data_IF_057663248256
#
_entry.id   IF_057663248256
#
_cell.length_a   1.000
_cell.length_b   1.000
_cell.length_c   1.000
_cell.angle_alpha   90.00
_cell.angle_beta   90.00
_cell.angle_gamma   90.00
#
_symmetry.space_group_name_H-M   'P 1'
#
loop_
_entity.id
_entity.type
_entity.pdbx_description
1 polymer ?
#
# COMPACT_ATOMS: atom_id res chain seq x y z
N UNK A 1 -37.21 -50.20 -20.67
CA UNK A 1 -36.53 -49.49 -20.40
C UNK A 1 -36.10 -49.24 -19.09
N UNK A 2 -35.04 -49.73 -19.17
CA UNK A 2 -33.88 -49.70 -18.25
C UNK A 2 -32.03 -48.72 -18.17
N UNK A 3 -32.20 -48.88 -19.76
CA UNK A 3 -31.17 -48.90 -19.85
C UNK A 3 -30.57 -47.26 -20.37
N UNK A 4 -31.68 -46.25 -20.79
CA UNK A 4 -31.64 -44.58 -20.59
C UNK A 4 -31.52 -43.94 -19.40
N UNK A 5 -32.08 -44.80 -18.37
CA UNK A 5 -32.26 -44.09 -17.17
C UNK A 5 -30.88 -43.99 -16.66
N UNK A 6 -30.12 -45.21 -16.67
CA UNK A 6 -28.81 -45.01 -15.89
C UNK A 6 -27.42 -44.05 -16.60
N UNK A 7 -27.92 -43.92 -17.75
CA UNK A 7 -26.82 -42.93 -18.85
C UNK A 7 -27.13 -41.53 -18.18
N UNK A 8 -28.85 -40.97 -18.39
CA UNK A 8 -28.64 -40.13 -17.35
C UNK A 8 -27.98 -39.66 -16.39
N UNK A 9 -28.24 -40.41 -15.44
CA UNK A 9 -27.87 -40.60 -14.15
C UNK A 9 -26.50 -40.28 -13.72
N UNK A 10 -25.46 -40.75 -14.96
CA UNK A 10 -24.08 -40.77 -14.73
C UNK A 10 -23.64 -39.09 -15.75
N UNK A 11 -24.34 -38.95 -16.00
CA UNK A 11 -24.40 -37.28 -17.12
C UNK A 11 -24.50 -36.64 -16.39
N UNK A 12 -25.48 -36.22 -15.02
CA UNK A 12 -25.70 -35.39 -14.28
C UNK A 12 -24.35 -35.43 -12.69
N UNK A 13 -24.41 -36.85 -12.50
CA UNK A 13 -22.93 -37.13 -11.45
C UNK A 13 -21.75 -36.39 -12.18
N UNK A 14 -21.96 -36.42 -13.43
CA UNK A 14 -19.99 -35.88 -13.96
C UNK A 14 -20.13 -34.76 -14.05
N UNK A 15 -21.06 -33.60 -14.28
CA UNK A 15 -21.68 -32.09 -13.97
C UNK A 15 -21.71 -32.44 -12.90
N UNK A 16 -21.99 -32.31 -11.97
CA UNK A 16 -22.03 -32.21 -10.27
C UNK A 16 -20.56 -32.06 -9.43
N UNK A 17 -19.67 -32.94 -9.96
CA UNK A 17 -18.11 -33.11 -9.85
C UNK A 17 -17.35 -32.24 -10.57
N UNK A 18 -17.35 -31.17 -11.68
CA UNK A 18 -16.77 -30.31 -12.27
C UNK A 18 -17.53 -29.13 -11.79
N UNK A 19 -18.47 -28.98 -10.76
CA UNK A 19 -18.46 -27.22 -10.59
C UNK A 19 -18.05 -27.87 -9.01
N UNK A 20 -17.17 -28.74 -8.37
CA UNK A 20 -16.99 -28.33 -6.94
C UNK A 20 -15.78 -28.03 -6.82
N UNK A 21 -15.02 -27.75 -7.51
CA UNK A 21 -13.41 -26.99 -7.86
C UNK A 21 -13.63 -25.49 -8.32
N UNK A 22 -14.44 -24.85 -7.67
CA UNK A 22 -14.23 -22.84 -7.94
C UNK A 22 -14.13 -22.25 -6.99
N UNK A 23 -14.44 -23.19 -5.98
CA UNK A 23 -14.38 -22.00 -4.83
C UNK A 23 -12.50 -22.22 -4.39
N UNK A 24 -12.23 -21.20 -4.11
CA UNK A 24 -10.71 -21.26 -3.61
C UNK A 24 -10.97 -21.18 -1.93
N UNK A 25 -11.37 -21.79 -1.43
CA UNK A 25 -11.33 -22.23 0.14
C UNK A 25 -9.80 -21.53 0.82
N UNK A 26 -9.98 -20.17 0.73
CA UNK A 26 -9.49 -19.14 1.45
C UNK A 26 -9.11 -19.85 3.14
N UNK A 27 -8.10 -20.92 3.18
CA UNK A 27 -8.42 -22.43 4.17
C UNK A 27 -7.55 -22.19 5.08
N UNK A 28 -6.38 -20.58 4.92
CA UNK A 28 -5.75 -20.04 5.91
C UNK A 28 -5.59 -18.39 6.20
N UNK A 29 -5.92 -17.73 7.34
CA UNK A 29 -5.58 -16.81 7.16
C UNK A 29 -3.95 -16.36 6.36
N UNK A 30 -4.50 -15.17 5.53
CA UNK A 30 -3.35 -14.43 5.27
C UNK A 30 -2.73 -13.54 6.22
N UNK A 31 -1.47 -14.20 6.44
CA UNK A 31 -0.62 -13.26 6.72
C UNK A 31 -0.45 -12.02 6.15
N UNK A 32 -0.64 -10.74 6.63
CA UNK A 32 -0.30 -9.69 5.76
C UNK A 32 0.16 -8.80 6.73
N UNK A 33 1.12 -7.59 5.70
CA UNK A 33 1.55 -6.35 6.87
C UNK A 33 1.06 -5.08 6.01
N UNK A 34 0.92 -4.30 6.60
CA UNK A 34 0.73 -2.79 6.04
C UNK A 34 2.23 -1.80 6.34
N UNK A 35 2.60 -0.88 5.26
CA UNK A 35 3.39 0.11 5.50
C UNK A 35 3.33 1.24 5.07
N UNK A 36 3.90 2.63 5.41
CA UNK A 36 3.68 4.01 4.92
C UNK A 36 4.64 4.73 4.59
N UNK A 37 4.67 5.37 3.93
CA UNK A 37 6.28 5.92 2.68
C UNK A 37 5.97 7.28 2.47
N UNK A 38 6.95 7.73 1.40
CA UNK A 38 6.93 8.80 0.99
C UNK A 38 8.21 8.65 0.06
N UNK A 39 7.75 9.36 -1.60
CA UNK A 39 8.75 9.10 -2.23
C UNK A 39 10.23 9.72 -2.58
N UNK A 40 9.66 10.93 -1.88
CA UNK A 40 10.49 12.29 -1.30
C UNK A 40 10.19 13.02 -0.17
N UNK A 41 9.77 12.64 0.39
CA UNK A 41 9.16 13.77 1.67
C UNK A 41 9.38 13.11 2.94
N UNK A 42 10.10 13.79 4.21
CA UNK A 42 10.04 13.33 4.89
C UNK A 42 8.30 12.91 6.32
N UNK A 43 7.97 12.21 6.51
CA UNK A 43 6.92 12.71 7.10
C UNK A 43 6.70 11.55 8.12
N UNK A 44 5.51 11.72 8.98
CA UNK A 44 5.34 11.33 10.02
C UNK A 44 3.70 10.27 10.20
N UNK A 45 3.78 9.33 10.28
CA UNK A 45 2.28 8.08 10.81
C UNK A 45 1.36 8.81 11.62
N UNK A 46 0.69 9.23 11.92
CA UNK A 46 -0.30 9.84 12.76
C UNK A 46 -1.18 8.56 13.12
N UNK A 47 -1.94 8.00 12.08
CA UNK A 47 -3.03 7.18 12.90
C UNK A 47 -2.84 5.81 11.16
N UNK A 48 -2.97 4.32 11.23
CA UNK A 48 -3.18 3.65 10.53
C UNK A 48 -4.48 2.72 11.24
N UNK A 49 -5.49 2.78 10.60
CA UNK A 49 -6.71 2.01 10.77
C UNK A 49 -7.26 1.01 9.53
N UNK A 50 -7.96 -0.10 9.86
CA UNK A 50 -7.88 -1.19 9.20
C UNK A 50 -9.47 -1.76 9.67
N UNK A 51 -10.26 -1.86 8.91
CA UNK A 51 -11.75 -2.23 8.90
C UNK A 51 -11.81 -3.75 7.79
N UNK A 52 -13.31 -4.65 8.26
CA UNK A 52 -13.21 -5.57 8.00
C UNK A 52 -14.83 -5.73 8.14
N UNK A 53 -15.55 -5.64 7.25
CA UNK A 53 -17.33 -5.70 7.05
C UNK A 53 -17.80 -4.71 8.38
N UNK A 54 -16.98 -3.16 7.59
CA UNK A 54 -17.86 -2.00 8.92
C UNK A 54 -16.79 -2.10 10.20
N UNK A 55 -16.14 -3.10 11.15
CA UNK A 55 -15.49 -3.28 12.31
C UNK A 55 -13.88 -3.10 12.14
N UNK A 56 -13.75 -2.06 13.05
CA UNK A 56 -12.25 -1.85 13.25
C UNK A 56 -11.25 -3.40 13.49
N UNK A 57 -10.67 -3.82 12.77
CA UNK A 57 -9.73 -5.04 12.86
C UNK A 57 -8.10 -4.99 13.19
N UNK A 58 -7.99 -3.75 13.01
CA UNK A 58 -6.15 -3.09 13.20
C UNK A 58 -6.05 -1.72 13.33
N UNK A 59 -5.74 -1.20 14.09
CA UNK A 59 -5.43 0.32 14.39
C UNK A 59 -4.08 0.58 15.27
N UNK A 60 -3.26 1.34 15.03
CA UNK A 60 -2.20 2.07 15.22
C UNK A 60 -2.34 3.74 15.42
N UNK A 61 -2.23 3.78 16.97
CA UNK A 61 -2.81 5.48 16.70
C UNK A 61 -1.54 6.31 16.87
N UNK A 62 -0.47 6.08 15.62
CA UNK A 62 0.75 6.74 15.04
C UNK A 62 1.77 6.65 15.61
N UNK A 63 3.07 7.86 15.69
CA UNK A 63 3.99 7.93 16.39
C UNK A 63 5.89 7.60 15.32
N UNK A 64 5.60 7.20 14.37
CA UNK A 64 7.03 6.78 13.56
C UNK A 64 6.61 8.20 12.88
N UNK A 65 7.86 8.68 12.53
CA UNK A 65 8.38 9.75 11.70
C UNK A 65 9.24 8.81 10.50
N UNK A 66 9.57 8.99 9.59
CA UNK A 66 10.56 8.34 8.48
C UNK A 66 10.95 9.58 7.47
N UNK A 67 12.24 9.52 7.35
CA UNK A 67 12.82 10.22 6.27
C UNK A 67 12.55 9.70 4.83
N UNK A 68 11.79 9.88 3.89
CA UNK A 68 11.56 9.51 2.50
C UNK A 68 12.30 9.97 1.50
N UNK A 69 13.85 10.65 1.99
CA UNK A 69 14.41 11.59 1.09
C UNK A 69 15.74 12.20 1.01
N UNK A 70 16.52 11.21 0.58
CA UNK A 70 17.71 11.03 0.83
C UNK A 70 18.67 12.22 -0.69
N UNK A 71 19.40 12.86 -0.52
CA UNK A 71 19.77 14.04 -1.28
C UNK A 71 20.12 13.61 -2.86
N UNK A 72 20.54 12.52 -2.93
CA UNK A 72 21.21 12.07 -4.40
C UNK A 72 19.46 11.70 -5.22
N UNK A 73 18.41 11.34 -4.23
CA UNK A 73 17.45 10.71 -5.22
C UNK A 73 16.73 12.24 -5.34
N UNK A 74 16.49 13.14 -4.47
CA UNK A 74 16.01 14.80 -5.08
C UNK A 74 17.01 15.45 -6.60
N UNK A 75 18.11 15.29 -6.36
CA UNK A 75 19.12 15.63 -7.42
C UNK A 75 18.82 14.76 -8.78
N UNK A 76 18.90 13.51 -8.58
CA UNK A 76 19.13 12.17 -10.07
C UNK A 76 17.60 12.05 -10.51
N UNK A 77 16.34 12.71 -9.74
CA UNK A 77 15.04 12.84 -9.62
C UNK A 77 14.22 11.27 -9.52
N UNK A 78 15.46 10.53 -8.95
CA UNK A 78 14.54 9.09 -8.64
C UNK A 78 14.03 8.74 -7.95
N UNK A 79 12.31 8.84 -8.00
CA UNK A 79 11.10 8.38 -7.07
C UNK A 79 10.95 7.38 -7.13
N UNK A 80 10.73 6.71 -6.41
CA UNK A 80 10.63 5.27 -5.77
C UNK A 80 10.04 5.67 -4.11
N UNK A 81 8.80 4.85 -3.96
CA UNK A 81 7.85 4.68 -2.35
C UNK A 81 9.15 4.01 -1.61
N UNK A 82 9.89 4.73 -0.57
CA UNK A 82 10.41 5.07 0.25
C UNK A 82 9.61 5.25 1.50
N UNK A 83 9.71 3.69 2.78
CA UNK A 83 9.19 3.96 3.64
C UNK A 83 8.97 2.59 4.61
N UNK A 84 8.58 2.52 6.15
CA UNK A 84 8.64 1.41 7.19
C UNK A 84 7.65 0.61 6.75
N UNK A 85 7.81 -0.59 7.27
CA UNK A 85 7.08 -1.63 7.75
C UNK A 85 6.24 -1.49 8.68
N UNK A 86 4.88 -1.20 8.85
CA UNK A 86 3.73 -1.06 10.20
C UNK A 86 3.76 -2.93 10.78
N UNK A 87 3.98 -2.89 11.84
CA UNK A 87 3.75 -3.90 12.27
C UNK A 87 2.78 -5.17 12.18
N UNK A 88 3.35 -6.88 11.89
CA UNK A 88 2.49 -7.67 11.85
C UNK A 88 1.29 -7.47 11.95
N UNK A 89 0.40 -7.90 11.14
CA UNK A 89 -1.28 -8.27 11.74
C UNK A 89 -1.65 -10.17 11.60
N UNK A 90 -0.77 -10.73 12.24
CA UNK A 90 -1.16 -11.92 13.13
C UNK A 90 -2.98 -12.46 12.89
N UNK A 91 -2.99 -13.22 12.43
CA UNK A 91 -4.77 -13.39 13.00
C UNK A 91 -5.67 -12.20 12.67
N UNK A 92 -5.14 -11.20 11.56
CA UNK A 92 -6.08 -10.07 11.85
C UNK A 92 -6.51 -10.26 10.09
N UNK A 93 -7.92 -10.72 10.16
CA UNK A 93 -8.53 -10.08 8.79
C UNK A 93 -8.08 -9.16 8.10
N UNK A 94 -7.96 -9.58 6.61
CA UNK A 94 -7.77 -8.75 5.22
C UNK A 94 -8.72 -7.91 5.11
N UNK A 95 -8.44 -6.26 5.20
CA UNK A 95 -8.94 -5.51 5.87
C UNK A 95 -9.85 -5.14 4.13
N UNK A 96 -11.14 -4.77 4.02
CA UNK A 96 -11.84 -3.92 2.84
C UNK A 96 -11.73 -2.74 2.92
N UNK A 97 -11.46 -1.98 3.81
CA UNK A 97 -11.09 -0.59 3.90
C UNK A 97 -10.22 0.10 4.64
N UNK A 98 -9.38 1.30 4.91
CA UNK A 98 -8.07 1.28 5.46
C UNK A 98 -8.34 2.88 5.47
N UNK A 99 -7.98 3.37 6.31
CA UNK A 99 -7.93 5.17 6.94
C UNK A 99 -6.40 5.68 7.30
N UNK A 100 -5.65 6.02 6.67
CA UNK A 100 -4.46 6.45 7.16
C UNK A 100 -4.01 7.33 7.03
N UNK A 101 -3.58 8.25 8.19
CA UNK A 101 -3.41 9.97 8.22
C UNK A 101 -1.80 10.06 8.55
N UNK A 102 -1.02 10.82 8.05
CA UNK A 102 0.22 11.10 7.46
C UNK A 102 0.47 12.59 7.63
N UNK A 103 1.34 13.32 8.36
CA UNK A 103 1.86 14.48 7.95
C UNK A 103 3.01 14.91 7.14
N UNK A 104 3.20 15.53 5.87
CA UNK A 104 3.85 16.04 4.96
C UNK A 104 4.78 16.95 5.59
N UNK A 105 6.44 16.92 5.67
CA UNK A 105 6.48 17.93 6.00
C UNK A 105 7.19 19.10 4.71
N UNK A 106 7.63 18.69 3.84
CA UNK A 106 7.31 19.42 2.50
C UNK A 106 5.91 19.94 2.32
N UNK A 107 4.53 19.80 2.32
CA UNK A 107 3.53 20.67 2.76
C UNK A 107 3.68 21.25 3.93
N UNK A 108 3.65 20.74 4.97
CA UNK A 108 3.55 20.81 6.24
C UNK A 108 1.93 20.73 6.66
N UNK A 109 1.40 19.69 6.05
CA UNK A 109 -0.05 19.38 5.88
C UNK A 109 -0.55 17.84 6.60
N UNK A 110 -1.54 18.06 7.22
CA UNK A 110 -1.73 16.36 7.79
C UNK A 110 -2.70 15.92 6.53
N UNK A 111 -2.58 14.79 5.90
CA UNK A 111 -2.88 13.97 4.87
C UNK A 111 -3.85 12.94 5.41
N UNK A 112 -5.14 12.36 4.87
CA UNK A 112 -5.92 11.58 5.33
C UNK A 112 -6.29 10.60 3.78
N UNK A 113 -5.77 9.65 3.48
CA UNK A 113 -5.79 8.55 2.71
C UNK A 113 -7.00 7.67 3.02
N UNK A 114 -8.35 7.54 2.34
CA UNK A 114 -9.27 6.98 2.69
C UNK A 114 -9.91 5.83 1.49
N UNK A 115 -9.54 4.47 1.64
CA UNK A 115 -10.03 3.71 0.62
C UNK A 115 -10.59 2.52 0.86
N UNK A 116 -11.28 2.38 -0.03
CA UNK A 116 -12.00 0.75 -0.24
C UNK A 116 -11.19 0.02 -0.71
N UNK A 117 -10.45 -1.28 -0.15
CA UNK A 117 -10.13 -2.23 -0.96
C UNK A 117 -10.61 -2.99 -1.99
N UNK A 118 -10.16 -4.23 -2.49
CA UNK A 118 -10.31 -5.07 -3.57
C UNK A 118 -11.21 -5.81 -3.04
N UNK A 119 -12.51 -6.39 -3.20
CA UNK A 119 -12.82 -7.42 -3.06
C UNK A 119 -12.61 -8.71 -3.12
N UNK A 120 -10.95 -9.18 -4.05
CA UNK A 120 -10.58 -10.42 -4.37
C UNK A 120 -9.30 -9.88 -3.83
N UNK A 121 -8.75 -8.96 -2.51
CA UNK A 121 -7.19 -8.57 -2.29
C UNK A 121 -6.81 -9.62 -1.33
N UNK A 122 -7.67 -10.31 -0.69
CA UNK A 122 -7.35 -11.95 0.52
C UNK A 122 -6.98 -12.95 -1.00
N UNK A 123 -7.41 -13.05 -1.88
CA UNK A 123 -7.32 -13.98 -2.99
C UNK A 123 -5.90 -13.42 -4.04
N UNK A 124 -5.87 -12.13 -3.96
CA UNK A 124 -4.10 -11.78 -4.73
C UNK A 124 -3.48 -12.42 -3.57
N UNK A 125 -3.57 -12.04 -2.32
CA UNK A 125 -2.36 -11.71 -1.31
C UNK A 125 -1.86 -13.80 -0.89
N UNK A 126 -3.10 -14.55 -1.36
CA UNK A 126 -2.75 -15.92 -1.28
C UNK A 126 -1.82 -16.52 -2.53
N UNK A 127 -1.87 -15.58 -3.73
CA UNK A 127 -0.82 -15.94 -4.66
C UNK A 127 0.15 -15.88 -4.58
N UNK A 128 0.48 -16.94 -5.23
CA UNK A 128 2.27 -17.66 -4.70
C UNK A 128 3.17 -17.82 -5.89
N UNK A 129 4.43 -16.91 -5.88
CA UNK A 129 5.11 -16.56 -7.63
C UNK A 129 6.49 -17.19 -7.00
N UNK A 130 6.89 -18.01 -7.91
CA UNK A 130 8.23 -18.47 -7.96
C UNK A 130 9.34 -17.30 -8.25
N UNK A 131 9.84 -16.98 -7.49
CA UNK A 131 11.15 -16.05 -7.64
C UNK A 131 12.55 -16.49 -7.32
N UNK A 132 13.20 -17.03 -8.41
CA UNK A 132 14.49 -17.48 -8.13
C UNK A 132 14.02 -18.41 -8.10
N UNK A 133 15.11 -19.34 -6.23
CA UNK A 133 14.43 -20.50 -5.64
C UNK A 133 13.47 -20.45 -4.72
N UNK A 134 12.89 -19.19 -4.12
CA UNK A 134 11.87 -19.13 -3.42
C UNK A 134 11.20 -19.14 -4.17
N UNK A 135 9.84 -19.05 -3.16
CA UNK A 135 8.30 -18.95 -2.96
C UNK A 135 8.02 -17.47 -2.26
N UNK A 136 7.30 -16.49 -2.70
CA UNK A 136 7.36 -15.24 -2.48
C UNK A 136 5.42 -15.04 -2.88
N UNK A 137 5.08 -14.10 -2.34
CA UNK A 137 3.50 -13.87 -2.07
C UNK A 137 3.47 -11.90 -2.28
N UNK A 138 2.93 -11.34 -2.70
CA UNK A 138 2.30 -9.90 -2.59
C UNK A 138 1.35 -10.30 -1.47
N UNK A 139 1.52 -9.71 -0.57
CA UNK A 139 0.89 -9.40 1.59
C UNK A 139 0.85 -8.13 1.82
N UNK A 140 2.08 -7.06 1.15
CA UNK A 140 1.77 -6.00 1.86
C UNK A 140 1.60 -4.62 1.31
N UNK A 141 0.17 -4.62 2.03
CA UNK A 141 -0.25 -3.48 1.91
C UNK A 141 0.60 -1.80 2.15
N UNK A 142 0.96 -1.37 1.02
CA UNK A 142 1.58 0.17 0.90
C UNK A 142 0.94 1.32 0.96
N UNK A 143 0.87 2.51 1.80
CA UNK A 143 0.39 3.37 1.24
C UNK A 143 1.32 4.71 1.45
N UNK A 144 1.61 4.77 0.15
CA UNK A 144 2.78 6.08 -0.10
C UNK A 144 1.76 7.51 -0.20
N UNK A 145 2.52 8.38 0.18
CA UNK A 145 2.41 10.10 0.22
C UNK A 145 3.34 11.16 -0.83
N UNK A 146 2.57 11.63 -1.23
CA UNK A 146 3.89 12.50 -2.11
C UNK A 146 3.39 13.51 -1.57
N UNK A 147 4.06 15.13 -2.41
CA UNK A 147 4.11 16.33 -1.91
C UNK A 147 2.97 16.63 -2.67
N UNK A 148 2.09 18.00 -2.44
CA UNK A 148 0.11 17.77 -2.82
C UNK A 148 -0.42 16.80 -3.08
N UNK A 149 -0.41 16.07 -1.44
CA UNK A 149 -1.25 15.58 -1.59
C UNK A 149 -1.84 13.73 -2.12
N UNK A 150 -0.48 13.84 -3.27
CA UNK A 150 -0.94 12.31 -4.17
C UNK A 150 -0.88 11.41 -3.19
N UNK A 151 -1.35 10.26 -3.61
CA UNK A 151 -1.01 9.17 -2.78
C UNK A 151 -1.38 7.87 -3.92
N UNK A 152 -0.55 6.63 -3.67
CA UNK A 152 -0.96 5.41 -3.84
C UNK A 152 -0.99 4.50 -3.04
N UNK A 153 -1.82 3.68 -2.85
CA UNK A 153 -2.13 2.04 -2.56
C UNK A 153 -1.65 1.22 -3.39
N UNK A 154 -0.75 0.25 -2.84
CA UNK A 154 0.36 -0.99 -3.77
C UNK A 154 -0.04 -2.05 -3.03
N UNK A 155 -0.33 -3.35 -3.40
CA UNK A 155 0.44 -4.55 -2.50
C UNK A 155 1.66 -4.99 -3.26
N UNK A 156 2.39 -4.70 -2.39
CA UNK A 156 4.08 -5.53 -2.45
C UNK A 156 4.45 -6.78 -1.73
N UNK A 157 5.40 -6.80 -2.50
CA UNK A 157 6.20 -8.30 -2.31
C UNK A 157 6.51 -8.52 -0.74
N UNK A 158 6.59 -9.61 -0.21
CA UNK A 158 7.22 -10.02 1.31
C UNK A 158 8.38 -9.94 1.05
N UNK A 159 9.48 -8.88 1.36
CA UNK A 159 10.95 -9.01 1.73
C UNK A 159 11.88 -9.92 0.01
N UNK A 160 11.12 -10.20 -0.45
CA UNK A 160 11.65 -11.38 -1.37
C UNK A 160 11.56 -11.30 -2.82
N UNK A 161 11.45 -10.00 -3.65
CA UNK A 161 11.52 -9.42 -4.84
C UNK A 161 10.17 -9.68 -5.60
N UNK A 162 9.33 -10.18 -5.48
CA UNK A 162 8.21 -10.67 -6.18
C UNK A 162 7.57 -8.81 -7.03
N UNK A 163 7.93 -8.63 -8.01
CA UNK A 163 7.50 -7.18 -8.72
C UNK A 163 7.17 -7.63 -10.05
N UNK A 164 6.05 -6.61 -10.69
CA UNK A 164 6.07 -5.49 -10.42
C UNK A 164 5.00 -5.43 -8.91
N UNK A 165 5.03 -3.84 -8.12
CA UNK A 165 3.92 -3.71 -7.06
C UNK A 165 2.67 -3.41 -8.00
N UNK A 166 1.75 -4.04 -7.25
CA UNK A 166 0.48 -4.11 -7.66
C UNK A 166 -0.27 -2.45 -7.49
N UNK A 167 -0.55 -1.70 -8.54
CA UNK A 167 -1.36 -0.57 -8.05
C UNK A 167 -2.95 -0.80 -7.59
N UNK A 168 -2.98 -0.69 -5.98
CA UNK A 168 -4.84 -0.99 -6.17
C UNK A 168 -5.58 0.06 -6.07
N UNK A 169 -5.21 1.29 -5.68
CA UNK A 169 -6.12 2.40 -6.39
C UNK A 169 -4.75 3.81 -5.90
N UNK A 170 -4.76 5.12 -6.78
CA UNK A 170 -4.52 6.15 -6.42
C UNK A 170 -5.52 7.23 -6.54
N UNK A 171 -5.19 8.63 -5.64
CA UNK A 171 -5.81 9.87 -6.35
C UNK A 171 -5.35 10.97 -5.18
N UNK A 172 -5.83 11.86 -4.64
CA UNK A 172 -5.17 13.20 -3.86
C UNK A 172 -5.91 12.92 -2.55
N UNK A 173 -5.44 12.66 -1.79
CA UNK A 173 -5.23 12.54 -0.22
C UNK A 173 -6.40 13.94 0.69
N UNK A 174 -7.28 13.89 1.18
CA UNK A 174 -7.74 14.72 1.77
C UNK A 174 -6.72 15.61 2.98
N UNK A 175 -6.94 16.94 3.00
CA UNK A 175 -5.94 17.21 3.73
C UNK A 175 -7.11 17.44 5.33
N UNK A 176 -6.26 16.89 6.39
CA UNK A 176 -7.01 17.12 7.41
C UNK A 176 -6.90 18.29 8.10
N UNK A 177 -8.21 19.18 8.58
CA UNK A 177 -8.44 20.29 9.12
C UNK A 177 -9.01 20.20 10.39
N UNK A 178 -9.60 18.82 10.77
CA UNK A 178 -10.73 18.51 11.56
C UNK A 178 -10.44 17.80 13.11
N UNK A 179 -8.80 17.22 12.48
CA UNK A 179 -8.31 16.98 14.31
C UNK A 179 -8.44 17.48 15.16
N UNK A 180 -8.80 17.41 16.74
CA UNK A 180 -9.26 17.97 17.35
C UNK A 180 -7.84 18.61 18.41
N UNK A 181 -6.51 17.65 18.01
CA UNK A 181 -4.99 18.04 18.67
C UNK A 181 -4.71 19.10 17.82
N UNK A 182 -4.36 19.02 16.43
CA UNK A 182 -4.02 20.03 15.56
C UNK A 182 -4.97 21.71 16.04
N UNK A 183 -6.31 21.57 16.60
CA UNK A 183 -6.95 22.61 16.78
C UNK A 183 -6.24 23.13 17.87
N UNK A 184 -6.03 22.06 18.96
CA UNK A 184 -5.69 22.56 20.49
C UNK A 184 -4.11 22.71 20.17
N UNK A 185 -3.00 22.34 19.30
CA UNK A 185 -1.88 22.39 19.49
C UNK A 185 -1.48 21.92 17.71
N UNK A 186 -1.50 23.81 17.17
CA UNK A 186 -0.96 23.69 15.71
C UNK A 186 -0.07 22.30 15.09
N UNK A 187 -0.20 22.31 14.13
CA UNK A 187 0.85 21.14 13.20
C UNK A 187 2.34 22.11 13.77
N UNK A 188 2.36 23.20 12.95
CA UNK A 188 3.85 24.03 13.19
C UNK A 188 4.11 24.04 15.10
N UNK A 189 2.98 23.88 15.84
CA UNK A 189 3.85 23.50 17.49
C UNK A 189 4.34 22.22 17.85
N UNK A 190 3.79 21.44 16.90
CA UNK A 190 3.57 19.99 16.72
C UNK A 190 5.21 19.28 16.75
N UNK A 191 5.79 19.92 14.99
CA UNK A 191 6.61 19.58 15.15
C UNK A 191 7.83 20.66 14.13
N UNK A 192 7.79 21.82 14.65
CA UNK A 192 8.44 22.93 15.15
C UNK A 192 10.23 22.49 15.19
N UNK A 193 10.29 21.82 15.63
CA UNK A 193 11.89 21.28 15.61
C UNK A 193 12.43 20.24 14.29
N UNK A 194 11.51 19.41 14.08
CA UNK A 194 11.67 18.26 12.92
C UNK A 194 11.27 19.15 11.56
N UNK A 195 10.73 20.49 11.55
CA UNK A 195 10.58 21.05 10.14
C UNK A 195 11.50 21.62 10.06
N UNK A 196 12.13 22.61 11.00
CA UNK A 196 13.20 23.16 11.04
C UNK A 196 14.87 22.38 11.08
N UNK A 197 14.52 21.00 11.29
CA UNK A 197 15.75 19.70 10.71
C UNK A 197 15.55 19.74 9.32
N UNK A 198 14.57 19.65 8.65
CA UNK A 198 13.81 19.52 7.38
C UNK A 198 14.72 20.57 6.39
N UNK A 199 14.43 21.68 7.14
CA UNK A 199 14.37 22.83 6.40
C UNK A 199 15.87 23.33 5.92
N UNK A 200 17.22 23.11 7.53
CA UNK A 200 17.72 23.14 7.44
C UNK A 200 18.86 22.22 5.86
N UNK A 201 17.81 20.77 6.41
CA UNK A 201 18.33 19.50 5.71
C UNK A 201 18.02 19.85 3.88
N UNK A 202 17.00 19.75 3.68
CA UNK A 202 16.80 19.69 2.18
C UNK A 202 15.82 21.49 1.86
N UNK A 203 15.46 22.31 2.72
CA UNK A 203 15.07 23.54 1.96
C UNK A 203 15.68 24.17 1.12
N UNK A 204 16.78 24.59 0.84
CA UNK A 204 17.55 24.76 -0.44
C UNK A 204 17.25 23.72 -1.59
N UNK A 205 17.33 22.92 -1.22
CA UNK A 205 17.51 21.17 -2.31
C UNK A 205 16.08 21.55 -3.08
N UNK A 206 15.08 21.87 -2.36
CA UNK A 206 13.70 21.24 -2.91
C UNK A 206 13.88 23.04 -3.91
N UNK A 207 14.56 24.11 -3.87
CA UNK A 207 14.42 25.58 -4.71
C UNK A 207 14.80 25.31 -5.42
N UNK A 208 16.19 24.25 -5.51
CA UNK A 208 17.27 23.86 -6.66
C UNK A 208 16.79 22.98 -7.82
N UNK A 209 15.50 22.31 -7.07
CA UNK A 209 15.42 21.20 -7.69
C UNK A 209 13.68 20.83 -7.39
N UNK A 210 13.38 21.80 -8.10
CA UNK A 210 11.65 21.84 -8.03
C UNK A 210 10.79 20.19 -8.37
N UNK A 211 9.77 19.91 -7.42
CA UNK A 211 9.49 18.27 -7.71
C UNK A 211 7.99 18.18 -8.34
N UNK A 212 7.48 17.21 -8.92
CA UNK A 212 6.14 17.19 -8.82
C UNK A 212 5.00 17.52 -7.43
N UNK A 213 4.49 18.02 -8.06
CA UNK A 213 3.47 18.25 -6.44
C UNK A 213 1.41 17.70 -7.54
N UNK A 214 1.16 16.99 -6.51
CA UNK A 214 -0.11 16.35 -6.68
C UNK A 214 -0.47 15.14 -7.77
N UNK A 215 -1.71 15.56 -8.93
CA UNK A 215 -1.41 14.86 -10.18
C UNK A 215 -0.38 14.58 -10.68
N UNK A 216 0.64 15.45 -10.89
CA UNK A 216 1.83 15.18 -11.66
C UNK A 216 2.51 14.52 -11.16
N UNK A 217 2.67 13.84 -10.05
CA UNK A 217 3.37 12.67 -9.54
C UNK A 217 2.63 11.01 -10.63
N UNK A 218 2.17 10.95 -11.07
CA UNK A 218 1.14 10.18 -11.52
C UNK A 218 1.45 9.16 -12.94
N UNK A 219 2.19 10.02 -14.13
CA UNK A 219 2.62 9.59 -14.98
C UNK A 219 4.48 9.24 -14.77
N UNK A 220 5.01 9.45 -13.46
CA UNK A 220 6.22 9.43 -12.95
C UNK A 220 6.39 8.42 -12.15
N UNK A 221 4.98 8.37 -11.63
CA UNK A 221 5.13 6.32 -10.78
C UNK A 221 4.48 5.29 -11.54
N UNK A 222 3.57 5.90 -12.45
CA UNK A 222 3.41 5.01 -13.74
C UNK A 222 4.95 4.32 -14.02
N UNK A 223 5.30 5.41 -14.69
CA UNK A 223 7.04 4.82 -15.37
C UNK A 223 8.20 4.25 -14.59
N UNK A 224 7.81 4.20 -13.43
CA UNK A 224 8.34 3.78 -11.91
C UNK A 224 8.11 2.43 -12.58
N UNK A 225 7.03 2.24 -12.06
CA UNK A 225 6.19 0.95 -12.01
C UNK A 225 6.61 0.19 -12.99
N UNK A 226 6.67 0.60 -14.49
CA UNK A 226 7.00 -0.27 -15.51
C UNK A 226 8.27 -0.43 -15.70
N UNK A 227 9.43 0.38 -15.11
CA UNK A 227 10.82 -0.16 -15.33
C UNK A 227 10.69 -1.57 -14.24
N UNK A 228 9.97 -1.90 -13.34
CA UNK A 228 9.95 -2.74 -12.13
C UNK A 228 10.30 -4.37 -12.80
N UNK A 229 11.25 -5.12 -12.61
CA UNK A 229 11.40 -6.46 -12.91
C UNK A 229 9.85 -7.08 -12.50
N UNK A 230 9.78 -8.11 -13.63
CA UNK A 230 8.61 -8.73 -13.85
C UNK A 230 8.80 -9.89 -13.38
N UNK A 231 9.33 -10.33 -12.04
CA UNK A 231 9.45 -11.71 -11.08
C UNK A 231 8.20 -12.58 -10.93
N UNK A 232 7.29 -12.04 -11.26
CA UNK A 232 5.98 -12.58 -11.06
C UNK A 232 5.53 -13.42 -12.51
N UNK A 233 6.17 -13.32 -13.35
CA UNK A 233 6.12 -14.15 -14.81
C UNK A 233 7.09 -14.66 -15.53
N UNK A 234 8.64 -14.54 -14.86
CA UNK A 234 9.46 -14.61 -15.21
C UNK A 234 10.30 -14.85 -14.26
N UNK A 235 11.29 -16.45 -13.66
CA UNK A 235 11.86 -16.62 -12.59
C UNK A 235 13.26 -15.81 -12.70
N UNK A 236 13.56 -14.81 -12.38
CA UNK A 236 15.00 -14.18 -12.05
C UNK A 236 15.75 -15.34 -11.88
N UNK A 237 16.76 -15.67 -12.57
CA UNK A 237 17.67 -16.66 -12.59
C UNK A 237 19.10 -16.02 -11.29
#
# INVERSE_FOLDING_TARGET
GGMMLRSFIMVVGLCVSLAACSSPHVKTPVNWRYGTGSNIDSFCTTKATFYHNGKIVSSYPGGGCNAGAPYKDIIDRKYYWAGGGGLPTEDVPVPDRASIEMVSFYDRKRYRITVDLPANLARQMQQRYQVGERIDQRNWLYFGLAPGGYYEVLLQGDLLGVSPDLLLTRGIAEEVTDDWRDKTIPLEKQYEKRWAEFDKEYGELFKQHPIPLGMDWAPIMDAYRANQPKTDQQPVK
#
